data_IF_632338185870
#
_entry.id   IF_632338185870
#
_cell.length_a   1.000
_cell.length_b   1.000
_cell.length_c   1.000
_cell.angle_alpha   90.00
_cell.angle_beta   90.00
_cell.angle_gamma   90.00
#
_symmetry.space_group_name_H-M   'P 1'
#
loop_
_entity.id
_entity.type
_entity.pdbx_description
1 polymer ?
#
# COMPACT_ATOMS: atom_id res chain seq x y z
N UNK A 1 8.16 -0.23 4.48
CA UNK A 1 7.24 0.57 5.43
C UNK A 1 8.88 1.80 5.08
N UNK A 2 7.79 2.82 5.07
CA UNK A 2 8.98 4.21 4.90
C UNK A 2 9.93 4.54 6.34
N UNK A 3 11.32 4.72 6.28
CA UNK A 3 12.12 4.59 7.16
C UNK A 3 11.57 5.29 8.77
N UNK A 4 10.67 5.70 9.04
CA UNK A 4 10.10 5.93 10.13
C UNK A 4 8.50 5.34 9.98
N UNK A 5 8.03 4.51 10.21
CA UNK A 5 6.79 3.39 9.62
C UNK A 5 6.70 3.41 11.35
N UNK A 6 5.00 3.80 11.83
CA UNK A 6 4.75 3.14 13.23
C UNK A 6 3.56 1.98 12.68
N UNK A 7 3.31 1.05 13.36
CA UNK A 7 2.22 0.36 13.36
C UNK A 7 1.06 1.05 13.54
N UNK A 8 0.15 1.11 12.01
CA UNK A 8 -0.97 2.07 11.23
C UNK A 8 -0.81 3.04 10.56
N UNK A 9 0.67 3.37 10.07
CA UNK A 9 0.99 3.96 9.27
C UNK A 9 0.83 3.45 8.09
N UNK A 10 0.97 4.28 6.90
CA UNK A 10 0.61 3.91 5.62
C UNK A 10 1.81 2.85 5.11
N UNK A 11 1.81 2.14 4.36
CA UNK A 11 3.03 0.95 3.72
C UNK A 11 2.63 1.09 2.36
N UNK A 12 3.77 0.90 2.20
CA UNK A 12 4.46 0.82 0.63
C UNK A 12 4.12 -0.29 -0.17
N UNK A 13 3.10 -0.47 -1.08
CA UNK A 13 3.10 -1.60 -1.57
C UNK A 13 4.26 -1.79 -2.67
N UNK A 14 4.23 -3.04 -2.62
CA UNK A 14 5.73 -3.68 -3.79
C UNK A 14 5.59 -3.20 -5.04
N UNK A 15 6.10 -2.61 -6.02
CA UNK A 15 6.27 -2.65 -7.07
C UNK A 15 5.89 -3.94 -7.90
N UNK A 16 5.99 -5.42 -7.27
CA UNK A 16 5.50 -6.64 -8.03
C UNK A 16 4.23 -7.19 -7.85
N UNK A 17 3.62 -6.20 -7.11
CA UNK A 17 2.03 -6.52 -7.06
C UNK A 17 1.16 -5.21 -7.86
N UNK A 18 1.12 -5.56 -9.40
CA UNK A 18 0.77 -4.53 -10.63
C UNK A 18 -0.65 -4.84 -10.47
N UNK A 19 -1.49 -6.03 -10.46
CA UNK A 19 -2.59 -6.71 -10.84
C UNK A 19 -3.74 -5.60 -9.40
N UNK A 20 -4.45 -5.11 -10.35
CA UNK A 20 -5.25 -4.05 -9.46
C UNK A 20 -6.92 -4.42 -9.19
N UNK A 21 -7.11 -6.02 -9.02
CA UNK A 21 -7.90 -7.06 -8.59
C UNK A 21 -7.10 -7.42 -6.87
N UNK A 22 -6.07 -8.20 -6.98
CA UNK A 22 -5.08 -8.04 -5.85
C UNK A 22 -5.17 -7.08 -4.77
N UNK A 23 -4.65 -6.27 -5.74
CA UNK A 23 -4.81 -4.40 -4.71
C UNK A 23 -6.11 -4.73 -4.17
N UNK A 24 -7.13 -4.96 -4.76
CA UNK A 24 -8.18 -4.38 -4.52
C UNK A 24 -8.78 -5.50 -2.99
N UNK A 25 -8.55 -6.74 -3.32
CA UNK A 25 -8.67 -7.50 -3.00
C UNK A 25 -7.68 -7.49 -1.21
N UNK A 26 -6.56 -7.08 -1.27
CA UNK A 26 -5.46 -7.62 -0.24
C UNK A 26 -5.94 -5.86 0.57
N UNK A 27 -5.85 -4.88 0.01
CA UNK A 27 -6.02 -3.47 0.13
C UNK A 27 -7.58 -2.86 -0.11
N UNK A 28 -8.34 -3.32 0.72
CA UNK A 28 -9.83 -3.06 0.59
C UNK A 28 -10.41 -1.46 0.86
N UNK A 29 -9.31 -1.08 1.82
CA UNK A 29 -9.31 0.47 2.35
C UNK A 29 -8.87 1.64 1.01
N UNK A 30 -8.33 1.27 -0.29
CA UNK A 30 -7.95 2.04 -1.43
C UNK A 30 -6.21 2.34 -1.29
N UNK A 31 -5.31 2.66 -2.17
CA UNK A 31 -4.45 2.90 -2.02
C UNK A 31 -4.30 4.51 -3.00
N UNK A 32 -2.86 5.21 -2.47
CA UNK A 32 -2.56 6.34 -2.84
C UNK A 32 -1.23 5.99 -3.88
N UNK A 33 -1.57 6.29 -5.16
CA UNK A 33 -0.25 6.50 -6.33
C UNK A 33 0.49 7.75 -6.09
N UNK A 34 1.70 7.77 -4.80
CA UNK A 34 2.18 8.85 -5.14
C UNK A 34 2.92 9.06 -6.55
N UNK A 35 3.49 7.92 -6.97
CA UNK A 35 4.91 7.87 -8.01
C UNK A 35 4.47 5.99 -8.49
N UNK A 36 4.49 6.13 -10.03
CA UNK A 36 4.47 4.67 -10.34
C UNK A 36 5.17 3.51 -9.79
N UNK A 37 5.73 3.80 -9.15
CA UNK A 37 6.80 2.83 -8.29
C UNK A 37 6.41 3.00 -6.73
N UNK A 38 5.90 3.59 -6.66
CA UNK A 38 5.43 4.34 -4.92
C UNK A 38 4.27 4.20 -5.06
N UNK A 39 3.88 3.53 -4.17
CA UNK A 39 2.32 3.34 -3.57
C UNK A 39 2.11 3.61 -2.51
N UNK A 40 1.18 3.86 -1.67
CA UNK A 40 1.44 3.49 -0.47
C UNK A 40 -0.27 3.51 0.17
N UNK A 41 -0.50 2.36 1.07
CA UNK A 41 -1.82 2.20 1.30
C UNK A 41 -1.47 1.85 2.71
N UNK A 42 -2.94 2.16 3.45
CA UNK A 42 -2.94 2.30 4.62
C UNK A 42 -2.77 0.87 5.05
N UNK A 43 -2.24 0.62 6.11
CA UNK A 43 -1.93 -1.09 7.04
C UNK A 43 -3.53 -1.64 6.47
N UNK A 44 -3.37 -2.83 6.52
CA UNK A 44 -4.88 -3.13 6.36
C UNK A 44 -5.32 -4.60 7.66
N UNK A 45 -4.53 -4.43 8.47
CA UNK A 45 -3.91 -4.73 10.05
C UNK A 45 -5.01 -4.00 10.87
N UNK A 46 -5.33 -3.10 10.62
CA UNK A 46 -6.20 -2.09 11.76
C UNK A 46 -7.05 -1.33 11.04
#
# INVERSE_FOLDING_TARGET
TPANWNDGDDCVIVPSIKDPEELKQKFPKGYTEVKPYLRMTPQPNK
#
